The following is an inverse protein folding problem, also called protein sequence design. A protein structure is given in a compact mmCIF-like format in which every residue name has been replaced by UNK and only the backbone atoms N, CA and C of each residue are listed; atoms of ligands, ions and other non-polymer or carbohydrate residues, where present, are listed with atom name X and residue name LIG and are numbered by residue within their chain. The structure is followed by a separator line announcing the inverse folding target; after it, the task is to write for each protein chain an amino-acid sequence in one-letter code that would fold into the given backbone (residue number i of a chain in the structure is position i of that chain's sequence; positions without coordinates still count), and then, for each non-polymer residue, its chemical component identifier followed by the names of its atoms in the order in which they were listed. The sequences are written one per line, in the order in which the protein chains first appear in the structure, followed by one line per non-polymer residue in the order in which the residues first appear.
data_IF_589343429202
#
_entry.id   IF_589343429202
#
_cell.length_a   1.000
_cell.length_b   1.000
_cell.length_c   1.000
_cell.angle_alpha   90.00
_cell.angle_beta   90.00
_cell.angle_gamma   90.00
#
_symmetry.space_group_name_H-M   'P 1'
#
loop_
_entity.id
_entity.type
_entity.pdbx_description
1 polymer ?
#
# COMPACT_ATOMS: atom_id res chain seq x y z
N UNK A 1 55.07 -30.00 22.71
CA UNK A 1 54.05 -29.17 22.52
C UNK A 1 52.86 -29.55 21.48
N UNK A 2 51.69 -29.76 22.35
CA UNK A 2 50.63 -30.13 22.04
C UNK A 2 49.13 -28.87 21.49
N UNK A 3 48.65 -29.04 20.56
CA UNK A 3 48.09 -28.43 19.66
C UNK A 3 46.58 -28.21 20.54
N UNK A 4 46.38 -26.64 20.79
CA UNK A 4 44.96 -26.65 21.59
C UNK A 4 44.04 -25.73 20.65
N UNK A 5 43.30 -26.53 19.86
CA UNK A 5 42.51 -26.58 19.35
C UNK A 5 40.90 -25.52 19.72
N UNK A 6 40.82 -24.99 18.68
CA UNK A 6 39.69 -24.00 17.87
C UNK A 6 38.71 -24.50 18.48
N UNK A 7 37.89 -24.65 19.68
CA UNK A 7 36.46 -24.84 20.03
C UNK A 7 35.70 -23.78 19.77
N UNK A 8 34.46 -23.84 18.70
CA UNK A 8 33.11 -23.27 18.69
C UNK A 8 32.96 -21.87 20.01
N UNK A 9 32.39 -20.94 18.99
CA UNK A 9 31.47 -20.12 19.33
C UNK A 9 30.63 -20.23 19.39
N UNK A 10 29.50 -20.91 20.13
CA UNK A 10 28.46 -21.36 20.14
C UNK A 10 27.61 -19.56 19.81
N UNK A 11 26.75 -19.76 19.29
CA UNK A 11 26.10 -17.89 19.44
C UNK A 11 24.86 -18.63 20.46
N UNK A 12 25.26 -17.86 21.53
CA UNK A 12 24.60 -17.82 22.57
C UNK A 12 23.34 -16.50 22.28
N UNK A 13 22.03 -16.99 21.67
CA UNK A 13 21.57 -15.36 21.49
C UNK A 13 20.42 -16.30 22.62
N UNK A 14 20.55 -15.66 24.05
CA UNK A 14 19.79 -15.83 24.97
C UNK A 14 19.49 -14.59 26.14
N UNK A 15 18.67 -14.13 26.49
CA UNK A 15 18.47 -13.12 27.29
C UNK A 15 19.12 -13.33 28.50
N UNK A 16 20.46 -12.59 28.67
CA UNK A 16 20.90 -12.46 30.11
C UNK A 16 20.40 -11.90 30.88
N UNK A 17 19.42 -12.24 32.06
CA UNK A 17 19.52 -11.37 33.04
C UNK A 17 20.62 -10.60 33.45
N UNK A 18 20.10 -9.63 33.95
CA UNK A 18 21.30 -8.34 34.39
C UNK A 18 22.29 -8.41 35.31
N UNK A 19 22.32 -9.82 36.26
CA UNK A 19 22.71 -10.32 36.85
C UNK A 19 24.28 -11.57 36.44
N UNK A 20 24.48 -11.95 35.04
CA UNK A 20 25.11 -12.67 34.71
C UNK A 20 26.40 -11.68 33.38
N UNK A 21 25.69 -10.27 33.64
CA UNK A 21 26.79 -9.25 32.97
C UNK A 21 27.67 -9.01 33.43
N UNK A 22 27.45 -8.87 35.25
CA UNK A 22 28.17 -8.30 35.87
C UNK A 22 29.89 -9.30 36.63
N UNK A 23 29.50 -10.93 35.50
CA UNK A 23 30.53 -11.94 35.78
C UNK A 23 31.39 -11.65 34.65
N UNK A 24 31.60 -10.77 33.17
CA UNK A 24 32.13 -10.80 32.38
C UNK A 24 33.70 -9.65 32.30
N UNK A 25 34.25 -10.40 31.61
CA UNK A 25 35.70 -9.32 31.61
C UNK A 25 35.21 -7.89 30.95
N UNK A 26 35.45 -6.57 31.08
CA UNK A 26 35.11 -5.21 30.60
C UNK A 26 35.09 -5.35 29.58
N UNK A 27 35.82 -6.03 28.49
CA UNK A 27 36.18 -6.28 26.78
C UNK A 27 34.92 -7.05 26.42
N UNK A 28 34.16 -7.74 26.74
CA UNK A 28 33.08 -8.63 26.55
C UNK A 28 31.80 -7.81 26.94
N UNK A 29 32.32 -6.71 27.86
CA UNK A 29 30.93 -5.75 27.86
C UNK A 29 30.23 -4.71 26.63
N UNK A 30 31.96 -4.52 26.34
CA UNK A 30 32.16 -2.91 25.63
C UNK A 30 31.68 -3.85 24.72
N UNK A 31 32.06 -5.61 24.28
CA UNK A 31 31.39 -6.45 22.60
C UNK A 31 30.19 -6.17 22.61
N UNK A 32 29.05 -6.85 23.39
CA UNK A 32 27.66 -6.41 23.67
C UNK A 32 27.41 -5.31 23.77
N UNK A 33 27.41 -4.29 23.94
CA UNK A 33 26.91 -2.93 24.06
C UNK A 33 27.51 -2.82 22.76
N UNK A 34 28.29 -2.46 22.23
CA UNK A 34 28.50 -1.84 20.75
C UNK A 34 27.83 -2.87 19.75
N UNK A 35 27.80 -4.07 20.15
CA UNK A 35 26.41 -4.71 19.21
C UNK A 35 25.59 -4.76 18.56
N UNK A 36 25.03 -4.31 20.50
CA UNK A 36 23.71 -4.13 20.69
C UNK A 36 23.06 -2.20 20.38
N UNK A 37 24.16 -1.09 20.28
CA UNK A 37 24.14 0.05 19.49
C UNK A 37 24.04 -0.16 17.92
N UNK A 38 24.86 -0.91 17.62
CA UNK A 38 24.50 -1.10 16.21
C UNK A 38 23.34 -1.30 15.68
N UNK A 39 23.09 -2.36 16.33
CA UNK A 39 21.61 -3.57 16.13
C UNK A 39 20.10 -2.08 16.03
N UNK A 40 20.37 -1.78 17.51
CA UNK A 40 19.33 -0.49 17.48
C UNK A 40 19.55 0.80 16.76
N UNK A 41 20.69 1.32 16.24
CA UNK A 41 20.92 2.53 15.47
C UNK A 41 20.16 1.34 13.94
N UNK A 42 20.56 0.05 13.23
CA UNK A 42 19.72 0.42 11.96
C UNK A 42 18.72 0.02 12.23
N UNK A 43 17.91 -0.76 13.19
CA UNK A 43 16.34 -0.64 13.62
C UNK A 43 16.10 0.63 13.37
N UNK A 44 16.48 1.85 13.84
CA UNK A 44 15.64 2.96 14.11
C UNK A 44 16.22 3.10 12.29
N UNK A 45 17.12 3.23 11.88
CA UNK A 45 17.01 3.77 10.64
C UNK A 45 16.32 3.04 9.79
N UNK A 46 15.58 1.53 10.04
CA UNK A 46 14.52 0.51 8.92
C UNK A 46 13.27 1.69 9.28
N UNK A 47 12.99 1.91 10.83
CA UNK A 47 12.08 2.53 10.97
C UNK A 47 11.56 3.74 10.72
N UNK A 48 12.31 4.83 10.14
CA UNK A 48 12.01 5.76 9.45
C UNK A 48 12.08 5.87 8.24
N UNK A 49 13.07 5.18 7.40
CA UNK A 49 12.57 4.93 5.82
C UNK A 49 11.36 4.30 5.90
N UNK A 50 10.56 3.43 6.77
CA UNK A 50 9.38 3.27 6.39
C UNK A 50 8.30 4.34 6.62
N UNK A 51 8.49 5.02 7.53
CA UNK A 51 7.84 6.21 7.75
C UNK A 51 7.90 7.71 6.67
N UNK A 52 9.19 7.42 6.20
CA UNK A 52 9.49 8.03 4.70
C UNK A 52 8.50 7.38 3.56
N UNK A 53 8.16 6.40 3.71
CA UNK A 53 7.82 5.99 2.55
C UNK A 53 6.11 6.14 2.77
N UNK A 54 5.62 6.13 3.85
CA UNK A 54 4.33 5.93 4.10
C UNK A 54 3.93 7.62 3.52
N UNK A 55 5.02 8.51 4.29
CA UNK A 55 4.62 9.65 3.71
C UNK A 55 4.53 10.26 2.60
N UNK A 56 5.30 9.83 1.67
CA UNK A 56 6.04 10.08 0.43
C UNK A 56 4.29 9.23 -0.33
N UNK A 57 4.11 8.05 -0.14
CA UNK A 57 2.52 7.07 -0.41
C UNK A 57 1.42 7.92 -0.46
N UNK A 58 1.68 8.88 0.90
CA UNK A 58 0.02 9.59 1.04
C UNK A 58 0.28 10.78 0.19
N UNK A 59 1.14 11.79 -0.19
CA UNK A 59 1.87 12.89 -0.47
C UNK A 59 1.61 12.93 -2.25
N UNK A 60 1.83 11.57 -2.87
CA UNK A 60 1.66 11.22 -4.23
C UNK A 60 0.24 10.96 -3.98
N UNK A 61 -0.48 10.18 -3.52
CA UNK A 61 -1.97 9.95 -3.92
C UNK A 61 -2.84 11.15 -3.34
N UNK A 62 -2.57 12.22 -2.82
CA UNK A 62 -3.17 13.62 -2.94
C UNK A 62 -2.95 14.08 -4.12
N UNK A 63 -1.68 14.37 -4.49
CA UNK A 63 -1.36 15.17 -5.63
C UNK A 63 -1.99 14.16 -7.03
N UNK A 64 -1.93 13.31 -6.71
CA UNK A 64 -3.34 12.42 -8.18
C UNK A 64 -4.13 12.85 -7.93
N UNK A 65 -5.21 13.07 -6.71
CA UNK A 65 -6.52 12.75 -6.24
C UNK A 65 -7.15 14.73 -6.76
N UNK A 66 -6.05 14.88 -6.38
CA UNK A 66 -6.39 16.82 -6.97
C UNK A 66 -5.99 17.50 -8.28
N UNK A 67 -5.13 16.46 -9.20
CA UNK A 67 -5.21 16.75 -10.47
C UNK A 67 -6.52 16.08 -11.00
N UNK A 68 -6.75 15.20 -10.84
CA UNK A 68 -8.03 14.16 -11.39
C UNK A 68 -9.09 15.23 -11.14
N UNK A 69 -9.13 15.36 -9.75
CA UNK A 69 -10.09 16.43 -9.71
C UNK A 69 -10.72 17.93 -10.48
N UNK A 70 -9.35 18.30 -10.94
CA UNK A 70 -9.31 19.32 -11.64
C UNK A 70 -8.86 18.83 -13.09
N UNK A 71 -9.02 18.41 -14.02
CA UNK A 71 -9.10 17.34 -15.14
C UNK A 71 -9.90 16.81 -15.25
N UNK A 72 -10.42 15.77 -14.29
CA UNK A 72 -11.63 14.95 -14.54
C UNK A 72 -13.10 15.34 -13.85
N UNK A 73 -13.41 16.08 -14.14
CA UNK A 73 -14.77 17.00 -12.96
C UNK A 73 -15.96 16.09 -14.03
N UNK A 74 -16.82 15.36 -12.24
CA UNK A 74 -18.19 14.74 -12.80
C UNK A 74 -19.00 15.73 -14.21
N UNK A 75 -19.74 14.95 -14.96
CA UNK A 75 -20.50 15.92 -15.51
C UNK A 75 -21.42 16.77 -15.13
N UNK A 76 -21.76 18.15 -14.77
CA UNK A 76 -22.73 18.73 -14.12
C UNK A 76 -23.95 18.36 -14.93
N UNK A 77 -24.95 17.56 -13.99
CA UNK A 77 -25.97 17.07 -14.51
C UNK A 77 -26.25 17.81 -15.88
N UNK A 78 -26.27 17.17 -17.35
CA UNK A 78 -27.54 17.23 -18.57
C UNK A 78 -27.55 18.72 -19.43
N UNK A 79 -25.87 18.91 -20.08
CA UNK A 79 -26.43 19.47 -21.16
C UNK A 79 -26.96 18.54 -22.37
N UNK A 80 -28.18 19.52 -22.40
CA UNK A 80 -29.44 19.63 -23.08
C UNK A 80 -29.84 17.90 -23.58
N UNK A 81 -30.87 17.53 -22.76
CA UNK A 81 -31.69 16.89 -24.13
C UNK A 81 -33.11 16.91 -23.56
N UNK A 82 -34.10 17.62 -23.55
CA UNK A 82 -35.19 17.71 -23.17
C UNK A 82 -36.03 16.65 -23.94
N UNK A 83 -36.07 14.97 -22.62
CA UNK A 83 -37.12 14.26 -22.72
C UNK A 83 -38.17 13.91 -21.96
N UNK A 84 -39.26 15.18 -22.03
CA UNK A 84 -40.58 14.39 -21.06
C UNK A 84 -40.67 13.02 -21.15
N UNK A 85 -40.66 12.45 -19.77
CA UNK A 85 -41.21 10.86 -19.64
C UNK A 85 -40.68 10.37 -18.20
N UNK A 86 -41.87 10.54 -17.81
CA UNK A 86 -41.98 9.91 -16.02
C UNK A 86 -41.13 8.81 -16.12
N UNK A 87 -40.43 8.94 -14.52
CA UNK A 87 -39.80 7.75 -13.84
C UNK A 87 -39.03 8.26 -12.94
N UNK A 88 -39.51 7.97 -11.41
CA UNK A 88 -38.94 8.34 -10.24
C UNK A 88 -37.52 7.22 -10.28
N UNK A 89 -36.12 7.88 -11.13
CA UNK A 89 -35.03 6.91 -10.73
C UNK A 89 -34.52 7.78 -9.45
N UNK A 90 -33.98 6.64 -8.79
CA UNK A 90 -32.96 6.67 -7.32
C UNK A 90 -31.90 8.07 -7.91
N UNK A 91 -31.73 9.13 -7.49
CA UNK A 91 -30.81 10.01 -7.76
C UNK A 91 -29.25 9.71 -6.82
N UNK A 92 -28.73 8.42 -7.64
CA UNK A 92 -27.66 7.97 -7.62
C UNK A 92 -26.46 8.68 -7.82
N UNK A 93 -26.08 9.32 -6.47
CA UNK A 93 -24.56 9.77 -6.60
C UNK A 93 -23.49 9.48 -7.38
N UNK A 94 -22.98 9.90 -8.59
CA UNK A 94 -21.96 9.26 -9.33
C UNK A 94 -20.39 9.61 -8.31
N UNK A 95 -19.68 8.45 -8.62
CA UNK A 95 -18.29 8.45 -7.80
C UNK A 95 -17.44 9.20 -8.77
N UNK A 96 -16.13 10.08 -8.37
CA UNK A 96 -15.43 10.73 -9.38
C UNK A 96 -14.26 9.70 -9.55
N UNK A 97 -13.44 9.83 -10.71
CA UNK A 97 -12.60 9.28 -10.58
C UNK A 97 -11.52 8.43 -9.87
N UNK A 98 -11.29 9.81 -9.55
CA UNK A 98 -9.86 9.76 -7.98
C UNK A 98 -10.55 8.39 -6.87
N UNK A 99 -12.05 8.79 -6.64
CA UNK A 99 -12.68 7.32 -5.38
C UNK A 99 -12.47 6.18 -6.31
N UNK A 100 -12.54 6.08 -7.65
CA UNK A 100 -12.80 4.67 -8.18
C UNK A 100 -11.49 4.46 -8.29
N UNK A 101 -10.24 4.92 -8.74
CA UNK A 101 -8.90 4.20 -8.34
C UNK A 101 -8.10 4.07 -7.07
N UNK A 102 -8.82 4.53 -6.07
CA UNK A 102 -8.92 4.72 -4.59
C UNK A 102 -9.28 3.44 -3.83
N UNK A 103 -10.68 2.80 -4.82
CA UNK A 103 -11.37 1.66 -4.50
C UNK A 103 -10.57 0.18 -5.15
N UNK A 104 -9.60 0.41 -6.24
CA UNK A 104 -9.10 -0.27 -6.84
C UNK A 104 -8.17 -0.82 -5.89
N UNK A 105 -7.13 0.22 -6.04
CA UNK A 105 -5.81 0.47 -5.00
C UNK A 105 -6.13 -0.62 -3.54
N UNK A 106 -6.92 0.27 -3.14
CA UNK A 106 -7.62 -0.47 -1.78
C UNK A 106 -7.44 -2.02 -1.54
N UNK A 107 -8.39 -2.18 -2.55
CA UNK A 107 -8.86 -3.35 -3.07
C UNK A 107 -8.05 -4.40 -2.89
N UNK A 108 -6.63 -3.76 -4.12
CA UNK A 108 -5.26 -5.01 -4.42
C UNK A 108 -4.74 -5.04 -2.99
N UNK A 109 -4.45 -3.87 -2.28
CA UNK A 109 -3.57 -3.67 -1.12
C UNK A 109 -4.48 -4.81 -0.06
N UNK A 110 -5.25 -4.94 0.16
CA UNK A 110 -6.05 -5.25 1.47
C UNK A 110 -6.56 -6.64 0.85
N UNK A 111 -6.99 -7.25 -0.24
CA UNK A 111 -7.69 -8.48 -0.72
C UNK A 111 -6.81 -8.90 -2.25
N UNK A 112 -5.32 -8.99 -1.68
CA UNK A 112 -4.52 -9.45 -3.03
C UNK A 112 -5.16 -10.64 -3.76
N UNK A 113 -5.83 -11.80 -3.27
CA UNK A 113 -5.96 -13.02 -3.77
C UNK A 113 -6.94 -12.79 -4.72
N UNK A 114 -8.05 -11.48 -4.60
CA UNK A 114 -9.23 -11.28 -5.05
C UNK A 114 -9.64 -9.73 -5.47
N UNK A 115 -8.63 -9.41 -5.79
CA UNK A 115 -8.47 -7.25 -6.43
C UNK A 115 -9.77 -7.12 -6.79
N UNK A 116 -10.65 -7.93 -7.51
CA UNK A 116 -11.87 -7.19 -8.16
C UNK A 116 -13.16 -6.56 -7.29
N UNK A 117 -13.59 -5.42 -7.81
CA UNK A 117 -14.46 -4.50 -7.55
C UNK A 117 -15.19 -4.77 -8.22
N UNK A 118 -16.84 -4.71 -7.57
CA UNK A 118 -17.86 -4.61 -8.63
C UNK A 118 -18.59 -3.30 -8.80
N UNK A 119 -18.60 -2.75 -10.26
CA UNK A 119 -19.16 -2.20 -11.24
C UNK A 119 -20.80 -1.93 -10.46
N UNK A 120 -20.87 -0.88 -10.53
CA UNK A 120 -22.57 -0.22 -9.69
C UNK A 120 -22.94 0.38 -10.57
N UNK A 121 -23.74 1.21 -10.18
CA UNK A 121 -24.70 2.20 -11.22
C UNK A 121 -24.16 3.78 -10.56
N UNK A 122 -23.53 3.82 -9.49
CA UNK A 122 -22.34 5.32 -9.44
C UNK A 122 -21.27 5.36 -10.09
N UNK A 123 -20.89 4.30 -11.24
CA UNK A 123 -19.48 4.43 -11.79
C UNK A 123 -19.91 5.17 -12.91
N UNK A 124 -19.80 6.31 -13.29
CA UNK A 124 -19.87 6.56 -14.42
C UNK A 124 -19.03 5.91 -15.56
N UNK A 125 -19.44 5.70 -16.47
CA UNK A 125 -19.53 4.50 -18.01
C UNK A 125 -18.26 5.41 -18.53
N UNK A 126 -17.97 6.79 -18.78
CA UNK A 126 -16.97 7.16 -19.20
C UNK A 126 -15.40 7.07 -18.86
N UNK A 127 -15.58 7.08 -17.32
CA UNK A 127 -14.28 6.56 -16.52
C UNK A 127 -13.67 5.11 -16.37
N UNK A 128 -15.02 4.74 -16.14
CA UNK A 128 -14.87 3.16 -16.47
C UNK A 128 -13.76 2.54 -18.29
N UNK A 129 -14.47 2.59 -19.20
CA UNK A 129 -14.10 3.21 -20.49
C UNK A 129 -12.68 3.69 -20.61
N UNK A 130 -12.01 4.89 -20.14
CA UNK A 130 -11.28 5.25 -19.80
C UNK A 130 -10.02 4.27 -19.17
N UNK A 131 -10.25 3.74 -17.97
CA UNK A 131 -9.34 2.95 -17.38
C UNK A 131 -9.38 1.49 -18.08
N UNK A 132 -10.03 0.78 -18.75
CA UNK A 132 -10.09 -0.25 -19.51
C UNK A 132 -9.36 0.09 -20.66
N UNK A 133 -9.80 1.36 -21.44
CA UNK A 133 -9.25 1.42 -22.95
C UNK A 133 -7.65 1.56 -23.26
N UNK A 134 -7.20 2.14 -21.36
CA UNK A 134 -5.97 2.40 -21.52
C UNK A 134 -4.95 2.04 -20.61
N UNK A 135 -5.57 0.15 -20.28
CA UNK A 135 -5.08 -0.23 -19.54
C UNK A 135 -4.93 -0.52 -18.53
N UNK A 136 -5.34 0.24 -17.89
CA UNK A 136 -5.20 0.89 -16.39
C UNK A 136 -5.83 -0.14 -15.47
N UNK A 137 -7.17 -1.02 -15.69
CA UNK A 137 -8.00 -1.50 -15.30
C UNK A 137 -8.03 -2.94 -16.20
N UNK A 138 -8.41 -3.57 -15.77
CA UNK A 138 -8.98 -5.02 -16.98
C UNK A 138 -10.16 -5.70 -16.11
N UNK A 139 -11.45 -6.30 -16.79
CA UNK A 139 -12.27 -7.13 -16.66
C UNK A 139 -12.34 -8.00 -16.12
N UNK A 140 -12.96 -8.72 -15.08
CA UNK A 140 -12.99 -10.20 -14.97
C UNK A 140 -13.52 -10.60 -15.90
N UNK A 141 -12.74 -11.96 -16.39
CA UNK A 141 -13.10 -12.84 -17.75
C UNK A 141 -14.15 -13.38 -17.46
N UNK A 142 -14.94 -13.84 -16.28
CA UNK A 142 -16.44 -14.53 -16.25
C UNK A 142 -17.45 -13.44 -16.23
N UNK A 143 -16.82 -12.58 -15.48
CA UNK A 143 -17.98 -11.25 -15.32
C UNK A 143 -17.72 -9.90 -15.31
N UNK A 144 -18.80 -9.40 -16.51
CA UNK A 144 -18.23 -8.31 -16.95
C UNK A 144 -18.74 -6.80 -16.12
N UNK A 145 -19.25 -7.25 -14.92
CA UNK A 145 -19.65 -6.19 -13.70
C UNK A 145 -18.47 -6.36 -12.52
N UNK A 146 -17.01 -6.70 -13.02
CA UNK A 146 -16.10 -6.68 -12.11
C UNK A 146 -14.80 -6.54 -12.63
N UNK A 147 -14.11 -5.40 -12.46
CA UNK A 147 -12.98 -4.79 -12.51
C UNK A 147 -11.94 -4.94 -11.90
N UNK A 148 -10.60 -5.09 -12.18
CA UNK A 148 -9.50 -5.06 -11.34
C UNK A 148 -8.60 -4.27 -11.76
N UNK A 149 -7.47 -3.57 -10.70
CA UNK A 149 -6.30 -3.13 -10.93
C UNK A 149 -5.54 -3.61 -12.48
N UNK A 150 -4.66 -2.93 -13.10
CA UNK A 150 -3.80 -3.98 -14.00
C UNK A 150 -2.72 -4.02 -13.11
N UNK A 151 -1.85 -5.48 -13.31
CA UNK A 151 -0.81 -5.28 -12.01
C UNK A 151 0.36 -4.79 -12.62
N UNK A 152 1.15 -3.44 -12.48
CA UNK A 152 2.06 -3.13 -12.79
C UNK A 152 3.43 -3.58 -12.02
N UNK A 153 4.42 -4.78 -12.58
CA UNK A 153 5.52 -4.98 -12.94
C UNK A 153 6.34 -4.38 -12.96
N UNK A 154 7.34 -3.82 -12.12
CA UNK A 154 8.63 -3.63 -12.00
C UNK A 154 9.85 -4.04 -12.20
#
# INVERSE_FOLDING_TARGET
PQSMTLHNTEYFTGQFGSRALALLPPSFLYTCSWAGHGELETFNELQNKMLQLKVYKEELLNALGEFLAEHFPLPENGGSAKKKGSSEEPSVELITLHEILEMLINKLMSTPHEPYVKINDSFWPPYIELLLRYGIALRHPEDTKRMRLEAFHM
#
